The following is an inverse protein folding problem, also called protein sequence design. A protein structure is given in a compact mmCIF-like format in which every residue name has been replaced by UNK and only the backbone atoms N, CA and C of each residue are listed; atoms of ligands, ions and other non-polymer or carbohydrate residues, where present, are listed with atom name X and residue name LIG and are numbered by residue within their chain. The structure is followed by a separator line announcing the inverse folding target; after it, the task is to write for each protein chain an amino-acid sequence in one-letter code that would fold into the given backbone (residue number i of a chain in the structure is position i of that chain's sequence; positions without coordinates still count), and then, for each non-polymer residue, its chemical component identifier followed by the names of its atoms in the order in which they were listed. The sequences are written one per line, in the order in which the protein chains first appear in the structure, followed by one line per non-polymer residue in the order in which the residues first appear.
data_IF_668959192111
#
_entry.id   IF_668959192111
#
_cell.length_a   1.000
_cell.length_b   1.000
_cell.length_c   1.000
_cell.angle_alpha   90.00
_cell.angle_beta   90.00
_cell.angle_gamma   90.00
#
_symmetry.space_group_name_H-M   'P 1'
#
loop_
_entity.id
_entity.type
_entity.pdbx_description
1 polymer ?
#
# COMPACT_ATOMS: atom_id res chain seq x y z
N UNK A 1 -1.45 7.87 -18.06
CA UNK A 1 -1.87 6.82 -17.62
C UNK A 1 -2.80 6.95 -17.03
N UNK A 2 -4.12 6.10 -17.25
CA UNK A 2 -5.83 6.10 -16.76
C UNK A 2 -5.04 5.15 -15.10
N UNK A 3 -5.58 6.14 -13.97
CA UNK A 3 -5.50 5.15 -12.59
C UNK A 3 -6.84 3.42 -12.61
N UNK A 4 -6.24 2.85 -13.29
CA UNK A 4 -7.15 1.90 -12.82
C UNK A 4 -7.23 1.39 -10.92
N UNK A 5 -8.51 1.40 -10.68
CA UNK A 5 -8.34 1.64 -9.44
C UNK A 5 -8.30 -0.34 -8.68
N UNK A 6 -8.75 -1.24 -9.49
CA UNK A 6 -8.28 -2.18 -9.29
C UNK A 6 -6.77 -2.37 -9.51
N UNK A 7 -5.96 -2.27 -10.29
CA UNK A 7 -4.62 -2.24 -10.43
C UNK A 7 -4.00 -1.17 -9.06
N UNK A 8 -4.53 -0.40 -8.76
CA UNK A 8 -3.73 0.50 -7.37
C UNK A 8 -4.34 -0.30 -6.43
N UNK A 9 -5.05 -1.10 -5.81
CA UNK A 9 -5.61 -1.10 -4.89
C UNK A 9 -4.87 -2.94 -4.75
N UNK A 10 -4.85 -3.92 -6.06
CA UNK A 10 -4.05 -4.42 -6.04
C UNK A 10 -2.57 -4.67 -5.64
N UNK A 11 -2.25 -3.96 -6.08
CA UNK A 11 -0.64 -3.11 -5.99
C UNK A 11 -0.36 -3.10 -4.36
N UNK A 12 -1.30 -2.25 -3.65
CA UNK A 12 -1.09 -1.53 -2.49
C UNK A 12 -1.48 -2.65 -1.22
N UNK A 13 -2.19 -3.59 -1.48
CA UNK A 13 -2.69 -5.14 -1.21
C UNK A 13 -1.23 -5.96 -1.03
N UNK A 14 -0.79 -6.17 -2.21
CA UNK A 14 0.48 -7.22 -2.61
C UNK A 14 1.60 -6.64 -1.13
N UNK A 15 1.90 -5.39 -1.44
CA UNK A 15 2.99 -4.66 -0.75
C UNK A 15 2.53 -4.83 0.67
N UNK A 16 1.58 -4.58 0.99
CA UNK A 16 1.24 -5.02 2.51
C UNK A 16 1.39 -6.35 2.84
N UNK A 17 1.03 -7.70 1.80
CA UNK A 17 1.05 -8.59 2.59
C UNK A 17 2.71 -9.46 2.33
N UNK A 18 3.61 -8.85 1.36
CA UNK A 18 5.27 -9.26 1.04
C UNK A 18 5.44 -8.37 2.50
N UNK A 19 5.16 -7.14 3.02
CA UNK A 19 6.29 -7.04 3.79
C UNK A 19 5.60 -7.22 5.29
N UNK A 20 4.75 -8.19 6.17
CA UNK A 20 4.48 -8.83 6.74
C UNK A 20 5.57 -9.31 7.60
N UNK A 21 5.58 -9.08 9.07
CA UNK A 21 6.71 -9.65 9.96
C UNK A 21 5.39 -10.75 10.70
N UNK A 22 6.06 -11.47 11.01
CA UNK A 22 5.31 -12.71 11.59
C UNK A 22 4.36 -11.97 12.83
N UNK A 23 3.06 -11.94 12.73
CA UNK A 23 1.73 -11.99 13.80
C UNK A 23 1.09 -10.53 13.28
N UNK A 24 2.04 -9.65 12.10
CA UNK A 24 1.52 -8.62 11.51
C UNK A 24 -0.10 -8.71 11.14
N UNK A 25 -0.53 -7.43 11.46
CA UNK A 25 -2.41 -7.33 11.18
C UNK A 25 -2.57 -6.62 10.10
N UNK A 26 -3.61 -6.78 9.25
CA UNK A 26 -3.56 -6.08 7.69
C UNK A 26 -5.05 -5.74 7.61
N UNK A 27 -5.98 -5.09 7.36
CA UNK A 27 -7.24 -4.07 7.30
C UNK A 27 -7.25 -3.72 6.13
N UNK A 28 -8.42 -3.76 5.23
CA UNK A 28 -8.96 -3.04 4.97
C UNK A 28 -10.57 -2.42 4.96
N UNK A 29 -10.76 -0.97 4.80
CA UNK A 29 -11.72 -0.79 5.05
C UNK A 29 -12.21 -0.19 3.69
N UNK A 30 -13.74 -0.06 3.29
CA UNK A 30 -14.77 0.47 2.60
C UNK A 30 -15.65 1.71 3.05
N UNK A 31 -15.52 3.03 3.14
CA UNK A 31 -16.64 3.58 3.14
C UNK A 31 -17.56 4.51 2.33
N UNK A 32 -18.41 4.59 2.30
CA UNK A 32 -19.68 5.51 1.79
C UNK A 32 -19.77 6.85 2.17
N UNK A 33 -19.19 7.64 1.60
CA UNK A 33 -19.06 9.36 2.11
C UNK A 33 -19.99 10.12 1.63
N UNK A 34 -21.36 9.55 0.91
CA UNK A 34 -22.55 10.19 0.28
C UNK A 34 -21.93 10.66 -1.11
N UNK A 35 -20.76 11.46 -1.66
CA UNK A 35 -20.47 12.22 -2.48
C UNK A 35 -19.45 11.43 -3.07
N UNK A 36 -18.53 10.73 -2.72
CA UNK A 36 -17.68 9.28 -2.57
C UNK A 36 -17.34 8.46 -2.09
N UNK A 37 -16.84 7.34 -2.62
CA UNK A 37 -16.02 6.14 -1.72
C UNK A 37 -14.71 5.96 -1.17
N UNK A 38 -14.35 5.91 -0.10
CA UNK A 38 -13.00 5.60 0.31
C UNK A 38 -12.78 3.93 0.64
N UNK A 39 -11.37 4.35 0.12
CA UNK A 39 -11.02 2.48 0.63
C UNK A 39 -9.67 3.20 1.20
N UNK A 40 -9.08 2.69 2.90
CA UNK A 40 -8.29 2.61 3.48
C UNK A 40 -7.87 1.33 3.83
N UNK A 41 -6.49 1.11 3.08
CA UNK A 41 -5.87 0.06 3.66
C UNK A 41 -4.46 0.17 5.25
N UNK A 42 -4.49 -0.95 5.67
CA UNK A 42 -4.36 -0.48 7.43
C UNK A 42 -2.67 -1.44 7.40
N UNK A 43 -1.92 -1.76 7.69
CA UNK A 43 -0.99 -2.60 7.77
C UNK A 43 0.17 -2.80 9.08
N UNK A 44 0.80 -3.61 9.66
CA UNK A 44 1.22 -3.17 10.75
C UNK A 44 2.76 -3.65 10.42
N UNK A 45 3.31 -3.83 9.27
CA UNK A 45 4.13 -4.32 8.13
C UNK A 45 5.67 -3.61 8.58
N UNK A 46 6.51 -3.70 7.87
CA UNK A 46 7.60 -2.77 8.23
C UNK A 46 7.92 -1.28 8.08
N UNK A 47 6.36 -0.73 6.94
CA UNK A 47 6.37 0.32 6.55
C UNK A 47 7.40 1.01 5.22
N UNK A 48 7.15 1.74 5.27
CA UNK A 48 7.94 2.55 3.68
C UNK A 48 8.50 4.05 4.16
N UNK A 49 9.93 4.30 3.75
CA UNK A 49 10.46 5.29 3.97
C UNK A 49 9.92 6.20 3.68
N UNK A 50 10.25 7.26 4.09
CA UNK A 50 9.34 8.74 3.58
C UNK A 50 9.74 9.20 2.58
N UNK A 51 10.94 9.38 2.34
CA UNK A 51 11.59 9.69 0.81
C UNK A 51 11.28 9.21 -0.07
N UNK A 52 10.29 7.46 0.07
CA UNK A 52 9.92 6.69 -1.01
C UNK A 52 8.42 6.76 -1.67
N UNK A 53 8.00 7.86 -0.41
CA UNK A 53 5.83 7.76 -0.60
C UNK A 53 5.61 8.48 -2.02
N UNK A 54 6.51 8.99 -2.72
CA UNK A 54 6.38 9.79 -3.36
C UNK A 54 6.26 9.03 -5.12
N UNK A 55 7.16 8.34 -4.63
CA UNK A 55 7.95 7.41 -6.00
C UNK A 55 7.17 5.94 -5.79
N UNK A 56 6.61 5.66 -5.30
CA UNK A 56 5.92 4.17 -4.65
C UNK A 56 4.59 3.78 -5.94
N UNK A 57 4.29 5.18 -6.82
CA UNK A 57 3.20 4.88 -7.37
C UNK A 57 3.79 5.13 -8.95
N UNK A 58 5.28 5.26 -8.68
CA UNK A 58 5.95 5.34 -10.57
C UNK A 58 6.22 4.01 -11.21
N UNK A 59 5.87 3.89 -12.65
CA UNK A 59 6.24 2.51 -13.16
C UNK A 59 7.10 1.73 -12.88
N UNK A 60 8.43 2.29 -12.70
CA UNK A 60 9.33 1.79 -12.25
C UNK A 60 10.19 1.38 -11.20
N UNK A 61 9.48 1.58 -10.09
CA UNK A 61 9.68 1.89 -8.57
C UNK A 61 10.33 -0.14 -8.47
N UNK A 62 11.00 0.25 -7.82
CA UNK A 62 11.38 -1.36 -7.40
C UNK A 62 10.59 -1.75 -6.14
N UNK A 63 9.79 -2.74 -6.35
CA UNK A 63 9.37 -3.71 -5.49
C UNK A 63 10.28 -3.72 -4.13
N UNK A 64 11.58 -3.84 -4.22
CA UNK A 64 12.73 -4.46 -3.48
C UNK A 64 13.10 -3.18 -2.36
N UNK A 65 12.28 -1.67 -2.21
CA UNK A 65 13.15 -0.96 -2.03
C UNK A 65 12.78 -0.87 -0.54
N UNK A 66 11.85 -1.86 -0.47
CA UNK A 66 10.86 -2.23 0.98
C UNK A 66 11.94 -2.29 2.65
N UNK A 67 13.16 -1.54 2.38
CA UNK A 67 13.95 -1.82 3.50
C UNK A 67 13.70 -2.12 5.20
N UNK A 68 14.11 -2.95 6.03
CA UNK A 68 13.28 -3.60 7.16
C UNK A 68 14.29 -2.30 7.89
N UNK A 69 13.20 -1.39 8.79
CA UNK A 69 13.87 -0.74 9.80
C UNK A 69 14.43 -1.64 11.26
N UNK A 70 15.21 -1.49 11.38
CA UNK A 70 16.12 -2.05 12.80
C UNK A 70 15.65 -0.99 13.90
#
# INVERSE_FOLDING_TARGET
MELDLKTVVTNLIDKAIKCRASQSRFAVMICDTGESGSISLKDSGIGIKKEDIQSIFDQFYPSDTLVVRD
#
